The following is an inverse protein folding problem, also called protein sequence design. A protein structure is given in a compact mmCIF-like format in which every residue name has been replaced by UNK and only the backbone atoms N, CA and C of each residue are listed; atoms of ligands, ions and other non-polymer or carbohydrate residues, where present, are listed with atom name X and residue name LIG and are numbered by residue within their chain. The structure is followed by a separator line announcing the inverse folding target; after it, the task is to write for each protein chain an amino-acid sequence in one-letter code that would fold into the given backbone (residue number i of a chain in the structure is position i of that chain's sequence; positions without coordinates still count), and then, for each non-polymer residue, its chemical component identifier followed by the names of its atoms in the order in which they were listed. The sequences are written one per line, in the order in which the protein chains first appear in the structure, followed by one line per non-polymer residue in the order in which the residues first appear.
data_IF_742576884542
#
_entry.id   IF_742576884542
#
_cell.length_a   1.000
_cell.length_b   1.000
_cell.length_c   1.000
_cell.angle_alpha   90.00
_cell.angle_beta   90.00
_cell.angle_gamma   90.00
#
_symmetry.space_group_name_H-M   'P 1'
#
loop_
_entity.id
_entity.type
_entity.pdbx_description
1 polymer ?
#
# COMPACT_ATOMS: atom_id res chain seq x y z
N UNK A 1 -5.35 -1.67 15.32
CA UNK A 1 -4.31 -2.59 15.06
C UNK A 1 -4.81 -3.98 15.47
N UNK A 2 -5.61 -4.75 14.39
CA UNK A 2 -6.16 -6.57 14.66
C UNK A 2 -4.99 -6.79 15.18
N UNK A 3 -5.35 -8.19 15.93
CA UNK A 3 -4.45 -8.92 16.26
C UNK A 3 -5.03 -10.35 15.77
N UNK A 4 -5.63 -10.66 14.87
CA UNK A 4 -6.17 -11.98 14.47
C UNK A 4 -4.73 -12.48 13.17
N UNK A 5 -4.65 -11.65 12.81
CA UNK A 5 -3.08 -11.74 11.78
C UNK A 5 -2.17 -12.47 12.11
N UNK A 6 -1.57 -11.96 13.66
CA UNK A 6 -0.15 -12.67 14.51
C UNK A 6 0.05 -13.84 14.17
N UNK A 7 -0.98 -15.05 14.08
CA UNK A 7 -0.39 -16.14 13.95
C UNK A 7 -0.55 -16.61 12.27
N UNK A 8 -1.39 -15.65 11.58
CA UNK A 8 -1.29 -16.52 9.97
C UNK A 8 0.10 -16.47 9.15
N UNK A 9 -0.22 -17.48 8.42
CA UNK A 9 1.24 -17.86 7.48
C UNK A 9 0.80 -17.57 6.42
N UNK A 10 1.65 -17.89 5.27
CA UNK A 10 1.38 -17.97 3.38
C UNK A 10 1.14 -19.19 3.39
N UNK A 11 0.10 -18.91 2.74
CA UNK A 11 -0.36 -19.84 1.37
C UNK A 11 -0.16 -19.80 0.26
N UNK A 12 0.48 -21.40 -0.19
CA UNK A 12 0.95 -21.62 -1.24
C UNK A 12 -0.30 -21.80 -2.46
N UNK A 13 0.20 -20.72 -3.08
CA UNK A 13 -1.18 -20.78 -4.36
C UNK A 13 -0.50 -20.84 -5.40
N UNK A 14 -1.70 -21.38 -6.54
CA UNK A 14 -1.42 -21.05 -8.14
C UNK A 14 -1.95 -20.11 -8.58
N UNK A 15 -1.45 -19.07 -9.00
CA UNK A 15 -1.66 -17.83 -9.48
C UNK A 15 -2.50 -17.78 -10.72
N UNK A 16 -2.51 -18.96 -11.42
CA UNK A 16 -2.85 -19.01 -12.86
C UNK A 16 -4.45 -19.69 -12.31
N UNK A 17 -4.21 -20.68 -11.50
CA UNK A 17 -5.55 -21.75 -11.16
C UNK A 17 -6.34 -20.56 -10.47
N UNK A 18 -5.98 -19.87 -9.69
CA UNK A 18 -6.82 -18.84 -8.89
C UNK A 18 -7.00 -17.51 -9.54
N UNK A 19 -7.00 -17.15 -10.78
CA UNK A 19 -7.41 -16.33 -11.89
C UNK A 19 -8.20 -16.71 -12.48
N UNK A 20 -8.46 -18.01 -12.93
CA UNK A 20 -9.44 -18.23 -13.53
C UNK A 20 -8.77 -18.29 -15.66
N UNK A 21 -10.29 -18.82 -15.78
CA UNK A 21 -9.66 -18.82 -18.09
C UNK A 21 -9.46 -17.20 -18.44
N UNK A 22 -10.48 -16.44 -17.20
CA UNK A 22 -10.88 -15.22 -17.68
C UNK A 22 -10.33 -13.68 -17.25
N UNK A 23 -8.73 -14.34 -16.05
CA UNK A 23 -8.02 -13.52 -15.03
C UNK A 23 -9.11 -13.17 -14.19
N UNK A 24 -9.97 -12.56 -14.10
CA UNK A 24 -10.75 -12.08 -12.89
C UNK A 24 -10.74 -12.56 -11.52
N UNK A 25 -10.32 -13.72 -11.27
CA UNK A 25 -10.02 -14.21 -9.63
C UNK A 25 -9.43 -13.81 -9.09
N UNK A 26 -7.81 -13.12 -9.15
CA UNK A 26 -7.29 -12.52 -8.63
C UNK A 26 -7.57 -10.45 -9.10
N UNK A 27 -7.26 -9.97 -8.31
CA UNK A 27 -7.59 -8.70 -8.66
C UNK A 27 -5.47 -7.73 -7.86
N UNK A 28 -5.38 -7.21 -8.75
CA UNK A 28 -4.16 -6.50 -7.80
C UNK A 28 -4.82 -4.92 -7.62
N UNK A 29 -4.23 -4.85 -6.36
CA UNK A 29 -4.85 -3.16 -5.75
C UNK A 29 -3.84 -2.28 -6.27
N UNK A 30 -4.02 -1.62 -7.07
CA UNK A 30 -2.89 -0.56 -7.82
C UNK A 30 -2.59 0.63 -6.64
N UNK A 31 -1.39 1.04 -6.46
CA UNK A 31 -1.16 2.39 -6.01
C UNK A 31 -1.68 3.53 -6.89
N UNK A 32 -2.11 4.68 -5.85
CA UNK A 32 -2.98 5.82 -6.59
C UNK A 32 -0.89 6.37 -7.58
N UNK A 33 -2.26 6.62 -8.98
CA UNK A 33 -1.15 6.98 -9.64
C UNK A 33 -0.89 9.14 -9.07
N UNK A 34 0.44 8.67 -9.06
CA UNK A 34 1.00 10.38 -8.42
C UNK A 34 1.58 10.83 -10.24
N UNK A 35 2.03 12.21 -9.64
CA UNK A 35 2.90 13.02 -10.49
C UNK A 35 4.35 12.08 -10.80
N UNK A 36 4.78 12.08 -10.09
CA UNK A 36 5.83 11.47 -9.90
C UNK A 36 5.87 10.24 -10.93
N UNK A 37 4.95 9.01 -10.85
CA UNK A 37 4.33 8.18 -11.82
C UNK A 37 4.78 8.83 -13.35
N UNK A 38 3.49 9.71 -13.68
CA UNK A 38 3.21 10.15 -15.02
C UNK A 38 4.76 10.58 -15.43
N UNK A 39 5.83 11.27 -14.57
CA UNK A 39 6.52 11.48 -14.76
C UNK A 39 7.77 11.04 -15.71
N UNK A 40 7.44 9.48 -14.85
CA UNK A 40 8.73 8.71 -15.02
C UNK A 40 8.50 7.73 -16.00
N UNK A 41 6.97 7.93 -16.46
CA UNK A 41 6.55 7.29 -17.96
C UNK A 41 6.08 7.77 -18.69
N UNK A 42 7.19 9.15 -18.50
CA UNK A 42 6.70 9.91 -19.45
C UNK A 42 5.38 10.58 -19.80
N UNK A 43 4.37 10.64 -19.17
CA UNK A 43 3.12 10.58 -19.24
C UNK A 43 3.01 12.48 -18.89
N UNK A 44 2.73 13.34 -20.46
CA UNK A 44 2.84 14.53 -20.02
C UNK A 44 1.58 15.08 -19.11
N UNK A 45 1.99 16.00 -18.34
CA UNK A 45 0.77 17.15 -17.64
C UNK A 45 1.14 17.88 -18.43
N UNK A 46 -0.02 18.87 -18.57
CA UNK A 46 -0.60 20.19 -19.31
C UNK A 46 -0.17 21.28 -18.60
N UNK A 47 0.98 22.18 -19.30
CA UNK A 47 1.29 23.09 -18.17
C UNK A 47 0.47 24.09 -18.41
N UNK A 48 -0.26 25.28 -17.03
CA UNK A 48 -0.19 26.53 -17.09
C UNK A 48 0.48 27.70 -18.30
N UNK A 49 -0.43 28.25 -19.14
CA UNK A 49 0.55 29.35 -19.92
C UNK A 49 -0.07 30.59 -19.11
N UNK A 50 0.83 31.06 -18.64
CA UNK A 50 0.55 32.55 -17.80
C UNK A 50 0.80 33.33 -18.82
N UNK A 51 1.07 33.54 -19.97
CA UNK A 51 1.15 34.24 -20.93
C UNK A 51 -0.63 35.07 -21.74
N UNK A 52 -1.06 33.28 -22.14
CA UNK A 52 -2.29 33.14 -22.62
C UNK A 52 -2.92 33.56 -22.06
N UNK A 53 -2.98 33.48 -20.29
CA UNK A 53 -3.74 33.83 -18.99
C UNK A 53 -4.18 34.99 -19.29
N UNK A 54 -2.89 35.85 -19.34
CA UNK A 54 -2.56 37.05 -18.68
C UNK A 54 -3.00 38.14 -20.31
N UNK A 55 -3.70 37.41 -21.47
CA UNK A 55 -3.79 37.83 -22.55
C UNK A 55 -5.16 38.23 -22.37
N UNK A 56 -6.03 37.39 -22.02
CA UNK A 56 -7.58 37.04 -21.75
C UNK A 56 -7.97 37.88 -20.62
N UNK A 57 -6.68 38.20 -19.51
CA UNK A 57 -7.13 39.09 -18.28
C UNK A 57 -6.46 40.35 -18.52
N UNK A 58 -6.83 41.37 -19.18
CA UNK A 58 -6.01 42.05 -18.85
C UNK A 58 -5.78 42.84 -17.41
N UNK A 59 -4.91 43.53 -17.32
CA UNK A 59 -4.82 44.57 -15.90
C UNK A 59 -5.74 45.39 -15.81
N UNK A 60 -6.82 45.88 -16.55
CA UNK A 60 -7.83 46.59 -16.17
C UNK A 60 -8.93 46.46 -15.83
N UNK A 61 -9.17 44.98 -15.57
CA UNK A 61 -10.64 44.49 -14.98
C UNK A 61 -10.15 44.26 -13.63
N UNK A 62 -9.05 44.40 -13.15
CA UNK A 62 -8.82 44.56 -11.84
C UNK A 62 -8.23 45.69 -10.98
N UNK A 63 -8.88 45.82 -9.71
CA UNK A 63 -8.67 47.04 -9.40
C UNK A 63 -7.01 47.54 -8.53
N UNK A 64 -6.29 46.31 -8.31
CA UNK A 64 -5.11 45.62 -8.06
C UNK A 64 -4.63 44.70 -8.47
N UNK A 65 -2.82 45.21 -8.81
CA UNK A 65 -1.87 44.18 -9.08
C UNK A 65 -2.18 42.56 -8.25
N UNK A 66 -1.93 43.17 -6.78
CA UNK A 66 -2.21 42.26 -5.82
C UNK A 66 -3.72 41.33 -5.74
N UNK A 67 -5.02 41.62 -6.35
CA UNK A 67 -6.15 40.96 -6.43
C UNK A 67 -5.86 40.00 -7.77
N UNK A 68 -4.77 40.72 -8.98
CA UNK A 68 -4.51 39.77 -10.50
C UNK A 68 -4.01 38.82 -9.94
N UNK A 69 -3.16 39.15 -9.08
CA UNK A 69 -1.78 38.02 -8.68
C UNK A 69 -2.49 36.91 -7.85
N UNK A 70 -3.61 37.11 -7.41
CA UNK A 70 -4.29 36.27 -6.30
C UNK A 70 -5.15 35.03 -7.31
N UNK A 71 -5.90 36.22 -8.31
CA UNK A 71 -6.58 35.80 -9.67
C UNK A 71 -6.33 34.07 -10.10
N UNK A 72 -4.97 35.10 -10.85
CA UNK A 72 -3.78 34.15 -11.41
C UNK A 72 -2.93 32.68 -10.57
N UNK A 73 -3.16 32.69 -9.56
CA UNK A 73 -2.70 31.54 -8.87
C UNK A 73 -3.90 30.81 -8.29
N UNK A 74 -4.90 31.42 -8.05
CA UNK A 74 -6.20 30.48 -7.86
C UNK A 74 -6.54 29.86 -9.43
N UNK A 75 -6.56 30.65 -10.57
CA UNK A 75 -6.75 29.97 -11.45
C UNK A 75 -5.86 28.93 -12.10
N UNK A 76 -4.32 29.32 -11.61
CA UNK A 76 -3.24 28.32 -12.47
C UNK A 76 -3.34 26.67 -11.04
N UNK A 77 -3.87 27.16 -9.83
CA UNK A 77 -4.12 25.91 -8.71
C UNK A 77 -5.14 24.96 -9.40
N UNK A 78 -6.24 25.86 -9.66
CA UNK A 78 -7.57 25.06 -10.76
C UNK A 78 -7.35 24.07 -11.68
N UNK A 79 -6.70 24.80 -12.53
CA UNK A 79 -5.90 24.03 -13.84
C UNK A 79 -4.78 23.36 -13.77
N UNK A 80 -3.51 23.49 -12.18
CA UNK A 80 -2.99 22.34 -12.10
C UNK A 80 -3.62 21.04 -11.29
N UNK A 81 -4.98 20.93 -11.11
CA UNK A 81 -6.10 19.84 -10.69
C UNK A 81 -6.38 19.34 -11.90
N UNK A 82 -6.96 20.16 -12.70
CA UNK A 82 -7.34 19.49 -13.79
C UNK A 82 -6.62 18.82 -14.72
N UNK A 83 -5.37 19.59 -15.20
CA UNK A 83 -4.41 18.87 -15.67
C UNK A 83 -3.91 18.00 -15.49
N UNK A 84 -4.34 17.86 -14.16
CA UNK A 84 -3.42 16.03 -13.03
C UNK A 84 -4.07 14.96 -13.52
N UNK A 85 -5.47 15.49 -13.52
CA UNK A 85 -6.55 14.15 -13.46
C UNK A 85 -7.10 14.10 -14.83
N UNK A 86 -6.86 15.39 -15.79
CA UNK A 86 -6.90 14.49 -17.20
C UNK A 86 -5.58 13.52 -17.84
N UNK A 87 -4.49 14.22 -17.05
CA UNK A 87 -3.27 13.13 -17.28
C UNK A 87 -3.41 11.87 -16.87
N UNK A 88 -3.66 11.67 -15.82
CA UNK A 88 -4.36 10.48 -15.22
C UNK A 88 -5.25 9.36 -16.63
N UNK A 89 -6.07 10.10 -16.50
CA UNK A 89 -6.97 9.70 -17.18
C UNK A 89 -6.46 8.83 -18.54
N UNK A 90 -5.56 10.00 -19.38
CA UNK A 90 -5.30 9.66 -20.50
C UNK A 90 -3.96 8.94 -20.22
N UNK A 91 -3.22 8.09 -19.05
CA UNK A 91 -2.14 7.50 -18.42
C UNK A 91 -2.60 6.09 -18.29
N UNK A 92 -4.06 6.22 -17.69
CA UNK A 92 -4.65 4.75 -17.85
C UNK A 92 -5.23 3.99 -18.98
N UNK A 93 -5.30 5.03 -19.98
CA UNK A 93 -6.01 4.32 -20.95
C UNK A 93 -4.52 4.27 -22.13
N UNK A 94 -3.31 4.43 -21.67
CA UNK A 94 -2.08 4.05 -22.24
C UNK A 94 -1.32 2.54 -21.90
N UNK A 95 -0.23 2.31 -23.26
CA UNK A 95 0.45 1.30 -22.92
C UNK A 95 1.23 1.52 -21.46
N UNK A 96 1.77 2.60 -21.31
CA UNK A 96 3.00 2.96 -20.43
C UNK A 96 2.23 2.50 -18.67
N UNK A 97 0.81 2.79 -18.92
CA UNK A 97 -0.25 2.36 -17.75
C UNK A 97 -0.26 0.61 -17.58
N UNK A 98 0.17 0.39 -18.57
CA UNK A 98 -0.29 -1.35 -18.54
C UNK A 98 1.36 -1.90 -18.03
N UNK A 99 2.39 -0.85 -18.51
CA UNK A 99 3.85 -1.88 -18.08
C UNK A 99 3.42 -1.58 -16.50
N UNK A 100 3.58 -0.32 -16.29
CA UNK A 100 3.04 0.47 -14.96
C UNK A 100 2.71 -1.02 -14.20
N UNK A 101 1.63 -1.05 -14.75
CA UNK A 101 0.44 -1.88 -13.04
C UNK A 101 1.40 -3.74 -13.61
N UNK A 102 1.62 -4.13 -14.50
CA UNK A 102 2.66 -5.35 -14.85
C UNK A 102 4.00 -5.42 -13.46
N UNK A 103 4.70 -4.60 -12.98
CA UNK A 103 5.29 -4.35 -12.12
C UNK A 103 4.54 -4.88 -10.18
N UNK A 104 3.61 -4.72 -10.74
CA UNK A 104 2.83 -5.15 -9.13
C UNK A 104 2.45 -6.67 -9.53
N UNK A 105 2.75 -7.14 -10.66
CA UNK A 105 1.97 -8.84 -10.61
C UNK A 105 3.15 -9.29 -9.51
N UNK A 106 2.14 -10.64 -8.48
CA UNK A 106 2.62 -11.34 -7.81
C UNK A 106 3.30 -12.68 -8.82
N UNK A 107 5.03 -12.47 -8.40
CA UNK A 107 5.96 -13.33 -8.67
C UNK A 107 6.33 -14.96 -7.93
N UNK A 108 5.82 -14.84 -7.02
CA UNK A 108 6.10 -15.80 -6.21
C UNK A 108 4.67 -16.00 -5.46
N UNK A 109 4.65 -17.54 -5.74
CA UNK A 109 3.21 -18.52 -5.04
C UNK A 109 2.98 -18.72 -4.18
N UNK A 110 3.40 -17.32 -3.21
CA UNK A 110 2.62 -17.35 -1.59
C UNK A 110 1.62 -15.96 -1.53
N UNK A 111 0.63 -16.42 -0.98
CA UNK A 111 -0.24 -15.41 -0.25
C UNK A 111 -0.68 -15.14 0.96
N UNK A 112 -0.06 -13.90 1.66
CA UNK A 112 0.02 -13.81 2.94
C UNK A 112 -1.84 -13.24 3.35
N UNK A 113 -2.52 -13.85 3.72
CA UNK A 113 -3.80 -13.11 4.06
C UNK A 113 -4.14 -11.48 5.39
N UNK A 114 -4.16 -10.73 4.73
CA UNK A 114 -4.06 -9.98 5.27
C UNK A 114 -5.80 -9.10 5.89
N UNK A 115 -6.09 -9.03 7.11
CA UNK A 115 -7.15 -7.78 7.46
C UNK A 115 -6.76 -6.38 7.15
N UNK A 116 -7.62 -5.51 6.27
CA UNK A 116 -7.52 -3.94 6.50
C UNK A 116 -7.73 -3.31 7.98
N UNK A 117 -6.81 -2.40 8.33
CA UNK A 117 -7.05 -2.06 9.93
C UNK A 117 -8.13 -1.20 9.76
N UNK A 118 -8.86 -1.24 11.17
CA UNK A 118 -9.84 0.19 10.87
C UNK A 118 -9.24 1.55 10.44
N UNK A 119 -10.33 1.96 9.58
CA UNK A 119 -10.15 3.23 8.61
C UNK A 119 -8.66 3.37 7.85
N UNK A 120 -8.78 2.04 7.07
CA UNK A 120 -7.05 2.36 6.37
C UNK A 120 -7.96 2.08 5.08
N UNK A 121 -7.84 2.73 4.21
CA UNK A 121 -8.49 2.17 2.69
C UNK A 121 -7.60 1.44 1.76
N UNK A 122 -7.95 0.89 0.73
CA UNK A 122 -7.35 0.09 0.14
C UNK A 122 -6.36 0.47 -0.82
N UNK A 123 -6.50 1.56 -1.68
CA UNK A 123 -5.53 2.37 -2.56
C UNK A 123 -4.38 2.90 -1.61
N UNK A 124 -4.84 3.58 -0.17
CA UNK A 124 -4.32 4.35 0.53
C UNK A 124 -2.64 3.17 0.98
N UNK A 125 -3.68 1.45 1.83
CA UNK A 125 -2.47 0.45 1.96
C UNK A 125 -1.67 0.08 0.97
N UNK A 126 -2.00 0.59 -0.52
CA UNK A 126 -1.57 -0.05 -1.99
C UNK A 126 -0.09 0.85 -2.03
N UNK A 127 -0.94 2.46 -1.86
CA UNK A 127 0.13 3.26 -2.35
C UNK A 127 1.32 3.30 -1.14
N UNK A 128 0.78 3.63 0.36
CA UNK A 128 1.97 3.20 0.71
C UNK A 128 3.07 1.43 1.44
N UNK A 129 2.45 0.72 0.43
CA UNK A 129 3.37 -0.29 0.00
C UNK A 129 4.31 -0.35 -0.76
N UNK A 130 3.70 -0.09 -2.30
CA UNK A 130 5.02 0.69 -3.03
C UNK A 130 5.96 1.50 -2.48
N UNK A 131 5.41 2.73 -1.61
CA UNK A 131 6.74 3.74 -0.88
C UNK A 131 7.73 2.57 -0.18
N UNK A 132 7.35 1.72 0.94
CA UNK A 132 7.80 1.46 2.35
C UNK A 132 7.94 -0.16 2.19
N UNK A 133 7.45 -1.07 0.85
CA UNK A 133 7.44 -2.10 0.82
C UNK A 133 7.64 -2.87 -0.81
N UNK A 134 8.57 -2.09 -1.53
CA UNK A 134 8.18 -2.23 -3.04
C UNK A 134 8.85 -3.76 -3.73
N UNK A 135 8.75 -4.64 -2.75
CA UNK A 135 8.69 -5.88 -3.34
C UNK A 135 7.24 -6.76 -2.65
N UNK A 136 6.27 -5.90 -2.20
CA UNK A 136 5.45 -6.81 -2.20
C UNK A 136 4.23 -5.83 -2.74
N UNK A 137 2.85 -6.41 -3.40
CA UNK A 137 1.53 -5.96 -3.78
C UNK A 137 0.38 -6.34 -2.79
N UNK A 138 -0.65 -5.51 -2.32
CA UNK A 138 -1.83 -5.71 -2.45
C UNK A 138 -2.52 -6.65 -3.14
N UNK A 139 -3.18 -7.59 -2.70
CA UNK A 139 -4.46 -8.62 -3.68
C UNK A 139 -5.51 -8.84 -3.17
N UNK A 140 -6.35 -9.57 -3.71
CA UNK A 140 -7.64 -9.57 -3.07
C UNK A 140 -8.17 -11.10 -4.13
N UNK A 141 -8.26 -12.36 -3.44
CA UNK A 141 -8.51 -13.39 -3.72
C UNK A 141 -10.42 -13.50 -3.63
N UNK A 142 -11.07 -13.92 -4.93
CA UNK A 142 -12.20 -13.94 -5.26
C UNK A 142 -13.13 -15.37 -4.89
N UNK A 143 -11.97 -16.05 -4.69
CA UNK A 143 -12.96 -17.41 -4.23
C UNK A 143 -12.27 -17.83 -2.81
N UNK A 144 -11.66 -17.24 -2.51
CA UNK A 144 -11.15 -16.85 -0.76
C UNK A 144 -11.90 -15.93 -0.06
N UNK A 145 -12.33 -15.03 -0.61
CA UNK A 145 -13.34 -13.68 -0.21
C UNK A 145 -12.42 -12.72 0.36
N UNK A 146 -11.00 -12.88 0.30
CA UNK A 146 -9.93 -11.88 1.27
C UNK A 146 -9.00 -11.21 0.63
N UNK A 147 -8.06 -10.28 1.16
CA UNK A 147 -7.10 -9.31 1.01
C UNK A 147 -6.30 -9.78 1.64
N UNK A 148 -5.19 -9.84 0.51
CA UNK A 148 -3.71 -10.45 1.19
C UNK A 148 -2.28 -9.62 0.32
N UNK A 149 -1.08 -10.21 1.18
CA UNK A 149 0.48 -9.40 0.46
C UNK A 149 0.63 -10.37 -0.37
N UNK A 150 0.69 -10.41 -1.69
CA UNK A 150 1.99 -11.12 -2.85
C UNK A 150 3.06 -10.41 -2.79
N UNK A 151 4.26 -11.48 -3.17
CA UNK A 151 5.79 -10.78 -3.61
C UNK A 151 5.96 -10.41 -4.84
N UNK A 152 6.02 -8.81 -5.79
CA UNK A 152 6.36 -9.02 -6.57
C UNK A 152 7.56 -8.74 -7.15
N UNK A 153 8.49 -9.15 -6.37
CA UNK A 153 10.27 -9.29 -6.02
C UNK A 153 10.66 -10.21 -5.77
N UNK A 154 11.90 -10.37 -6.17
CA UNK A 154 12.56 -11.70 -5.85
C UNK A 154 13.81 -11.11 -4.96
N UNK A 155 14.74 -12.27 -4.60
CA UNK A 155 15.60 -11.67 -3.17
C UNK A 155 15.48 -13.35 -2.52
N UNK A 156 16.81 -12.71 -1.43
CA UNK A 156 17.26 -13.58 -0.75
C UNK A 156 16.29 -13.97 0.73
N UNK A 157 15.70 -12.87 0.98
CA UNK A 157 15.16 -12.08 2.41
C UNK A 157 14.08 -11.28 2.16
N UNK A 158 12.93 -11.60 1.92
CA UNK A 158 12.06 -10.17 1.74
C UNK A 158 10.93 -10.40 3.33
N UNK A 159 11.90 -10.72 4.30
CA UNK A 159 11.06 -10.31 5.50
C UNK A 159 10.50 -9.36 6.12
N UNK A 160 11.34 -8.35 5.94
CA UNK A 160 11.45 -7.02 6.17
C UNK A 160 10.15 -6.49 5.38
N UNK A 161 10.43 -6.07 3.91
CA UNK A 161 9.48 -5.83 2.63
C UNK A 161 7.70 -6.32 3.54
N UNK A 162 7.94 -7.65 3.56
CA UNK A 162 6.60 -8.07 4.26
C UNK A 162 6.29 -8.00 5.23
N UNK A 163 7.17 -7.56 6.29
CA UNK A 163 6.41 -6.88 7.50
C UNK A 163 6.14 -5.94 7.68
N UNK A 164 7.09 -4.59 6.57
CA UNK A 164 6.30 -3.54 6.40
C UNK A 164 4.82 -3.16 5.76
N UNK A 165 4.69 -4.02 4.52
CA UNK A 165 3.90 -4.25 4.37
C UNK A 165 2.45 -4.37 5.06
N UNK A 166 2.84 -5.47 5.75
CA UNK A 166 1.55 -5.49 6.73
C UNK A 166 1.28 -4.29 7.86
N UNK A 167 2.25 -3.77 7.86
CA UNK A 167 1.96 -1.94 8.39
C UNK A 167 1.31 -0.90 8.41
N UNK A 168 1.30 -1.32 6.27
CA UNK A 168 0.89 -0.19 5.50
C UNK A 168 -0.64 -0.65 6.05
N UNK A 169 -1.20 -2.08 5.84
CA UNK A 169 -2.36 -2.23 5.64
C UNK A 169 -2.64 -2.19 7.22
N UNK A 170 -2.39 -1.92 8.31
CA UNK A 170 -2.54 -1.05 9.63
C UNK A 170 -3.00 -2.56 10.62
N UNK A 171 -1.80 -3.24 10.36
CA UNK A 171 -1.54 -4.68 10.90
C UNK A 171 -0.33 -4.95 11.38
N UNK A 172 -0.33 -5.62 12.50
CA UNK A 172 0.91 -6.19 13.48
C UNK A 172 1.28 -7.33 12.04
N UNK A 173 2.50 -6.97 12.16
CA UNK A 173 2.47 -8.78 11.12
C UNK A 173 2.86 -9.56 11.79
N UNK A 174 2.38 -10.93 10.90
CA UNK A 174 2.61 -12.43 11.67
C UNK A 174 3.82 -12.79 12.33
N UNK A 175 3.73 -13.25 13.50
CA UNK A 175 5.37 -13.92 14.18
C UNK A 175 6.26 -14.46 13.93
N UNK A 176 5.95 -15.79 12.63
CA UNK A 176 6.88 -16.31 12.09
C UNK A 176 7.67 -15.15 10.98
N UNK A 177 7.11 -14.13 10.57
CA UNK A 177 8.17 -12.81 10.37
C UNK A 177 8.61 -12.04 11.24
N UNK A 178 7.92 -11.87 11.84
CA UNK A 178 8.79 -10.84 13.15
C UNK A 178 10.17 -11.53 13.39
N UNK A 179 10.25 -12.99 13.95
CA UNK A 179 10.98 -13.86 14.49
C UNK A 179 12.02 -14.15 13.48
N UNK A 180 11.82 -14.15 12.23
CA UNK A 180 13.07 -14.43 11.39
C UNK A 180 13.49 -13.20 10.66
N UNK A 181 13.19 -11.95 11.11
CA UNK A 181 13.88 -10.82 10.59
C UNK A 181 15.04 -10.94 11.02
N UNK A 182 15.75 -10.46 9.45
CA UNK A 182 17.81 -10.70 9.38
C UNK A 182 18.11 -9.62 10.27
N UNK A 183 19.12 -9.83 10.66
CA UNK A 183 20.06 -8.76 10.90
C UNK A 183 20.62 -7.54 9.70
N UNK A 184 19.98 -6.99 9.60
CA UNK A 184 20.68 -5.87 8.90
C UNK A 184 21.06 -4.87 9.94
N UNK A 185 22.22 -4.24 9.69
CA UNK A 185 23.02 -3.05 10.18
C UNK A 185 22.58 -1.66 9.79
N UNK A 186 21.70 -1.59 8.09
CA UNK A 186 21.98 -0.22 7.63
C UNK A 186 21.35 0.31 6.38
N UNK A 187 19.60 -0.77 7.20
CA UNK A 187 18.76 0.23 6.55
C UNK A 187 17.90 1.14 7.25
N UNK A 188 18.19 2.40 7.48
CA UNK A 188 17.36 3.39 8.63
C UNK A 188 16.48 3.81 7.50
N UNK A 189 15.52 3.05 7.63
CA UNK A 189 14.24 3.27 7.43
C UNK A 189 13.29 3.34 8.69
N UNK A 190 12.27 4.47 8.87
CA UNK A 190 11.47 5.31 9.88
C UNK A 190 10.25 3.99 10.10
N UNK A 191 9.82 2.80 8.88
CA UNK A 191 9.14 1.87 9.32
C UNK A 191 10.04 0.58 9.32
N UNK A 192 11.55 0.40 9.90
CA UNK A 192 11.84 -0.46 10.18
C UNK A 192 11.74 -0.12 11.80
N UNK A 193 12.19 1.31 11.87
CA UNK A 193 12.35 1.10 13.38
C UNK A 193 10.94 1.41 14.47
N UNK A 194 9.44 1.48 13.38
CA UNK A 194 8.16 1.15 13.65
C UNK A 194 8.03 -0.30 14.18
N UNK A 195 8.52 -1.28 13.04
CA UNK A 195 8.87 -2.74 13.26
C UNK A 195 9.35 -2.94 14.62
N UNK A 196 10.44 -2.33 15.04
CA UNK A 196 11.24 -2.90 15.86
C UNK A 196 10.66 -2.17 17.32
N UNK A 197 10.31 -1.08 17.42
CA UNK A 197 9.85 -0.21 18.70
C UNK A 197 8.14 -0.32 18.90
N UNK A 198 7.36 -0.36 17.97
CA UNK A 198 5.88 -0.86 18.10
C UNK A 198 5.66 -2.38 17.71
N UNK A 199 5.98 -2.68 17.05
CA UNK A 199 5.25 -4.05 16.66
C UNK A 199 6.00 -5.13 17.24
N UNK A 200 7.29 -5.61 17.34
CA UNK A 200 7.72 -6.61 18.41
C UNK A 200 7.06 -6.55 19.23
N UNK A 201 7.09 -5.72 20.39
CA UNK A 201 6.58 -5.33 21.55
C UNK A 201 5.06 -5.49 21.82
N UNK A 202 4.18 -5.12 20.78
CA UNK A 202 3.02 -5.80 20.46
C UNK A 202 2.63 -7.01 20.78
N UNK A 203 3.22 -7.94 19.47
CA UNK A 203 3.68 -9.06 18.86
C UNK A 203 3.94 -9.57 20.59
N UNK A 204 4.48 -9.50 21.57
CA UNK A 204 5.23 -10.76 22.59
C UNK A 204 4.33 -9.70 23.76
N UNK A 205 3.64 -9.24 23.61
CA UNK A 205 2.65 -8.81 24.85
C UNK A 205 1.03 -9.38 24.59
N UNK A 206 1.10 -9.65 23.23
CA UNK A 206 -0.12 -10.13 22.31
C UNK A 206 0.28 -11.91 22.81
N UNK A 207 1.84 -12.78 22.63
CA UNK A 207 1.75 -14.04 22.94
C UNK A 207 1.62 -14.40 24.87
N UNK A 208 2.29 -13.42 25.55
CA UNK A 208 1.89 -13.42 26.89
C UNK A 208 0.74 -12.99 27.05
N UNK A 209 -0.17 -12.62 26.88
CA UNK A 209 -1.58 -13.03 27.03
C UNK A 209 -2.18 -14.52 26.57
N UNK A 210 -2.29 -14.78 25.07
CA UNK A 210 -2.34 -15.86 24.87
C UNK A 210 -1.58 -16.98 25.52
N UNK A 211 -0.59 -17.31 26.46
CA UNK A 211 -0.02 -18.09 26.88
C UNK A 211 -0.99 -18.24 28.42
N UNK A 212 -1.29 -16.75 28.94
CA UNK A 212 -1.90 -17.05 29.96
C UNK A 212 -3.14 -17.76 30.19
N UNK A 213 -3.78 -17.12 28.76
CA UNK A 213 -5.35 -17.85 28.48
C UNK A 213 -5.50 -19.24 28.32
N UNK A 214 -4.21 -19.51 27.79
CA UNK A 214 -4.10 -21.16 27.64
C UNK A 214 -4.01 -21.91 29.17
N UNK A 215 -2.98 -21.50 30.00
CA UNK A 215 -2.70 -21.55 31.30
C UNK A 215 -4.26 -21.50 31.94
N UNK A 216 -4.91 -20.94 32.31
CA UNK A 216 -6.09 -20.48 32.82
C UNK A 216 -7.26 -21.45 32.36
N UNK A 217 -7.33 -21.87 31.00
CA UNK A 217 -8.12 -22.98 30.25
C UNK A 217 -7.51 -24.14 30.46
N UNK A 218 -6.34 -24.47 30.75
CA UNK A 218 -5.90 -25.70 31.38
C UNK A 218 -6.03 -25.91 32.77
N UNK A 219 -6.14 -24.94 33.71
CA UNK A 219 -6.14 -25.04 34.91
C UNK A 219 -7.78 -25.59 34.94
N UNK A 220 -9.17 -24.68 34.54
CA UNK A 220 -10.31 -24.79 34.31
C UNK A 220 -10.74 -26.56 33.42
N UNK A 221 -10.13 -26.69 32.95
CA UNK A 221 -10.06 -28.39 32.37
C UNK A 221 -9.49 -29.23 33.49
N UNK A 222 -8.52 -28.99 34.20
CA UNK A 222 -8.39 -30.03 35.34
C UNK A 222 -9.16 -30.03 36.42
N UNK A 223 -9.71 -28.88 36.95
CA UNK A 223 -10.64 -29.08 37.62
C UNK A 223 -12.02 -29.66 37.30
N UNK A 224 -11.90 -29.93 35.84
CA UNK A 224 -12.98 -30.43 35.33
C UNK A 224 -13.64 -31.95 35.70
N UNK A 225 -11.35 -32.65 35.95
CA UNK A 225 -11.28 -34.21 35.79
C UNK A 225 -11.40 -34.93 37.40
N UNK A 226 -10.82 -33.58 38.06
CA UNK A 226 -11.01 -34.00 39.96
C UNK A 226 -12.51 -34.14 40.50
#
# INVERSE_FOLDING_TARGET
MSYANVLTSAINVDWQELRGDDLEGVQIILPKITRDVLEQYNAEIDEFDEADWLEDNPAEDFATEDERSAAMAKEKQEFDESALDDAIERFKESDAHHEWADTFEPMMNYFWPVELGYGVELEEAATMIDQHAGCATLVYVESLDTHGIALSGGGMDLSWDLAAAYLCCGCVPPLNILSGLPHMKERSNEVIKHIVEVCIPKAAEFMEDRANSLRDHANKLTDLIE
#
